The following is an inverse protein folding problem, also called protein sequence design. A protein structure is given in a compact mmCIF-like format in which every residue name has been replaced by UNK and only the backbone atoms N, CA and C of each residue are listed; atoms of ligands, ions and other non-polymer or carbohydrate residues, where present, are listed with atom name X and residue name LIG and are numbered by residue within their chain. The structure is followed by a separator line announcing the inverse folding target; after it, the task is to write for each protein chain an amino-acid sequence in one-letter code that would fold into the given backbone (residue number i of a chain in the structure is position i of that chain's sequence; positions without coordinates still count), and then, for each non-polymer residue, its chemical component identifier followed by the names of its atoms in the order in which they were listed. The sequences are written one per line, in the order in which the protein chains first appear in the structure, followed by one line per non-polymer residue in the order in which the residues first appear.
data_IF_350585190593
#
_entry.id   IF_350585190593
#
_cell.length_a   1.000
_cell.length_b   1.000
_cell.length_c   1.000
_cell.angle_alpha   90.00
_cell.angle_beta   90.00
_cell.angle_gamma   90.00
#
_symmetry.space_group_name_H-M   'P 1'
#
loop_
_entity.id
_entity.type
_entity.pdbx_description
1 polymer ?
#
# COMPACT_ATOMS: atom_id res chain seq x y z
N UNK A 1 40.72 -0.87 18.76
CA UNK A 1 39.30 -1.57 18.04
C UNK A 1 38.46 -0.38 16.89
N UNK A 2 38.15 -0.69 16.48
CA UNK A 2 37.90 -1.55 14.98
C UNK A 2 38.81 -0.84 13.44
N UNK A 3 39.47 -1.34 12.51
CA UNK A 3 39.73 -0.86 10.74
C UNK A 3 38.75 -1.48 10.68
N UNK A 4 38.07 -0.30 9.59
CA UNK A 4 36.94 -1.03 8.53
C UNK A 4 38.12 -1.04 7.32
N UNK A 5 38.14 -1.78 6.57
CA UNK A 5 38.27 -2.46 5.45
C UNK A 5 37.84 -2.78 4.44
N UNK A 6 37.34 -1.25 3.16
CA UNK A 6 36.56 -2.09 2.71
C UNK A 6 37.47 -3.09 0.99
N UNK A 7 36.63 -4.04 1.28
CA UNK A 7 37.50 -4.91 0.02
C UNK A 7 36.14 -4.98 -1.17
N UNK A 8 37.05 -4.87 -2.19
CA UNK A 8 36.23 -4.10 -3.80
C UNK A 8 36.57 -5.70 -4.41
N UNK A 9 35.61 -6.49 -4.87
CA UNK A 9 35.20 -7.57 -5.38
C UNK A 9 36.14 -7.20 -6.85
N UNK A 10 37.19 -7.50 -7.18
CA UNK A 10 37.06 -7.43 -8.83
C UNK A 10 37.02 -8.71 -8.85
N UNK A 11 36.29 -9.22 -10.12
CA UNK A 11 36.52 -10.69 -10.90
C UNK A 11 36.64 -10.42 -11.83
N UNK A 12 38.13 -11.15 -12.32
CA UNK A 12 38.81 -11.05 -13.15
C UNK A 12 39.01 -12.08 -14.24
N UNK A 13 38.32 -12.07 -15.39
CA UNK A 13 37.43 -12.74 -16.35
C UNK A 13 38.56 -14.14 -16.50
N UNK A 14 38.04 -15.34 -16.64
CA UNK A 14 39.05 -16.47 -16.85
C UNK A 14 39.59 -16.13 -18.31
N UNK A 15 40.85 -16.45 -18.38
CA UNK A 15 41.37 -16.87 -19.56
C UNK A 15 42.03 -18.27 -20.10
N UNK A 16 40.76 -18.96 -20.91
CA UNK A 16 41.30 -20.89 -21.74
C UNK A 16 42.15 -20.18 -22.67
N UNK A 17 43.14 -20.45 -22.80
CA UNK A 17 44.33 -20.71 -23.76
C UNK A 17 43.99 -22.17 -24.21
N UNK A 18 43.61 -22.14 -25.67
CA UNK A 18 44.17 -22.87 -26.55
C UNK A 18 43.82 -22.34 -28.13
N UNK A 19 44.90 -22.26 -28.64
CA UNK A 19 46.17 -22.70 -29.34
C UNK A 19 45.55 -23.53 -30.32
N UNK A 20 46.46 -22.46 -31.25
CA UNK A 20 46.43 -23.19 -32.42
C UNK A 20 46.33 -22.58 -34.11
N UNK A 21 47.37 -22.19 -34.69
CA UNK A 21 47.40 -22.13 -36.15
C UNK A 21 47.35 -20.81 -36.87
N UNK A 22 48.82 -20.57 -37.35
CA UNK A 22 48.81 -19.47 -38.60
C UNK A 22 48.95 -20.52 -40.07
N UNK A 23 47.80 -20.73 -40.47
CA UNK A 23 48.11 -21.42 -41.74
C UNK A 23 46.84 -20.76 -42.79
N UNK A 24 46.84 -20.00 -44.14
CA UNK A 24 45.88 -20.39 -45.24
C UNK A 24 44.47 -20.34 -45.43
N UNK A 25 43.89 -19.30 -45.48
CA UNK A 25 42.76 -18.74 -46.08
C UNK A 25 42.03 -19.56 -47.44
N UNK A 26 41.38 -21.11 -47.18
CA UNK A 26 41.16 -21.61 -48.51
C UNK A 26 40.02 -20.97 -49.44
N UNK A 27 40.52 -20.92 -50.33
CA UNK A 27 39.65 -20.20 -51.59
C UNK A 27 38.46 -20.77 -51.92
N UNK A 28 37.62 -19.80 -52.10
CA UNK A 28 35.95 -19.97 -52.03
C UNK A 28 35.60 -21.35 -53.43
N UNK A 29 35.18 -22.13 -53.18
CA UNK A 29 34.10 -22.63 -54.31
C UNK A 29 32.49 -22.27 -54.30
N UNK A 30 32.06 -21.59 -55.44
CA UNK A 30 31.05 -20.92 -55.34
C UNK A 30 30.07 -21.93 -55.62
N UNK A 31 30.13 -22.90 -55.31
CA UNK A 31 28.87 -23.63 -56.42
C UNK A 31 28.47 -24.80 -55.26
N UNK A 32 28.38 -24.88 -54.08
CA UNK A 32 27.85 -25.89 -52.87
C UNK A 32 26.52 -25.40 -52.46
N UNK A 33 25.61 -25.18 -52.88
CA UNK A 33 23.82 -25.10 -52.60
C UNK A 33 23.99 -26.20 -51.18
N UNK A 34 23.39 -25.81 -49.93
CA UNK A 34 23.23 -26.39 -49.13
C UNK A 34 22.08 -25.67 -48.02
N UNK A 35 21.14 -26.84 -48.14
CA UNK A 35 19.75 -26.53 -47.38
C UNK A 35 19.80 -26.89 -46.12
N UNK A 36 19.00 -26.10 -44.99
CA UNK A 36 18.60 -26.06 -43.73
C UNK A 36 17.90 -27.36 -43.83
N UNK A 37 17.86 -27.88 -42.71
CA UNK A 37 16.87 -28.63 -42.00
C UNK A 37 16.36 -28.05 -40.64
N UNK A 38 14.72 -27.96 -40.84
CA UNK A 38 14.03 -27.33 -39.96
C UNK A 38 14.10 -28.37 -38.96
N UNK A 39 14.73 -27.45 -38.07
CA UNK A 39 14.63 -28.13 -36.56
C UNK A 39 13.23 -27.40 -35.30
N UNK A 40 12.59 -28.43 -35.68
CA UNK A 40 10.75 -27.88 -34.81
C UNK A 40 11.52 -28.78 -33.65
N UNK A 41 11.59 -27.42 -32.76
CA UNK A 41 11.25 -27.57 -30.99
C UNK A 41 10.35 -27.17 -30.46
N UNK A 42 9.37 -27.89 -30.17
CA UNK A 42 8.56 -28.00 -28.98
C UNK A 42 8.81 -27.18 -27.91
N UNK A 43 8.59 -25.73 -28.00
CA UNK A 43 8.78 -25.21 -26.68
C UNK A 43 7.78 -25.31 -25.34
N UNK A 44 8.27 -26.54 -24.51
CA UNK A 44 7.24 -26.43 -23.68
C UNK A 44 7.51 -25.30 -22.86
N UNK A 45 6.59 -24.66 -23.01
CA UNK A 45 5.95 -23.76 -21.55
C UNK A 45 5.85 -24.09 -20.07
N UNK A 46 6.61 -24.68 -19.13
CA UNK A 46 6.47 -25.14 -18.39
C UNK A 46 5.49 -23.45 -17.12
N UNK A 47 4.62 -23.56 -17.67
CA UNK A 47 3.93 -21.95 -16.36
C UNK A 47 3.89 -23.44 -15.67
N UNK A 48 4.85 -22.61 -14.70
CA UNK A 48 5.01 -22.82 -12.85
C UNK A 48 4.44 -21.88 -12.24
N UNK A 49 2.75 -22.51 -12.44
CA UNK A 49 2.09 -21.93 -11.26
C UNK A 49 2.60 -21.75 -9.40
N UNK A 50 3.22 -20.50 -9.43
CA UNK A 50 3.70 -19.96 -8.09
C UNK A 50 2.05 -19.84 -7.56
N UNK A 51 2.09 -20.82 -6.61
CA UNK A 51 0.96 -20.41 -5.59
C UNK A 51 1.42 -19.06 -5.10
N UNK A 52 0.82 -17.44 -5.33
CA UNK A 52 1.01 -16.50 -4.80
C UNK A 52 0.12 -16.40 -3.40
N UNK A 53 0.93 -16.76 -2.71
CA UNK A 53 0.86 -16.85 -1.09
C UNK A 53 -0.02 -15.39 -0.84
N UNK A 54 -1.78 -15.15 -0.63
CA UNK A 54 -1.99 -14.06 -0.24
C UNK A 54 -1.04 -13.18 0.64
N UNK A 55 -0.09 -12.11 0.38
CA UNK A 55 0.69 -11.19 1.24
C UNK A 55 -0.04 -10.39 2.67
N UNK A 56 -1.19 -10.27 1.98
CA UNK A 56 -1.81 -9.95 3.18
C UNK A 56 -2.74 -11.00 4.45
N UNK A 57 -2.82 -12.14 4.07
CA UNK A 57 -3.14 -13.50 4.93
C UNK A 57 -2.52 -13.59 6.17
N UNK A 58 -1.64 -12.69 6.70
CA UNK A 58 -1.38 -12.40 8.02
C UNK A 58 -1.62 -11.26 8.81
N UNK A 59 -2.36 -10.53 7.98
CA UNK A 59 -2.85 -9.56 8.54
C UNK A 59 -4.55 -9.50 9.41
N UNK A 60 -4.95 -9.06 9.72
CA UNK A 60 -6.51 -8.80 10.42
C UNK A 60 -7.20 -7.98 9.34
N UNK A 61 -8.50 -8.16 9.19
CA UNK A 61 -9.17 -7.26 8.75
C UNK A 61 -9.57 -6.55 9.06
N UNK A 62 -9.58 -5.98 10.07
CA UNK A 62 -9.24 -4.13 10.53
C UNK A 62 -8.08 -3.89 10.12
N UNK A 63 -6.84 -4.67 10.59
CA UNK A 63 -5.54 -3.90 10.10
C UNK A 63 -5.64 -3.32 8.69
N UNK A 64 -5.90 -4.34 7.42
CA UNK A 64 -6.29 -4.44 6.31
C UNK A 64 -7.27 -2.71 5.46
N UNK A 65 -8.20 -2.95 6.60
CA UNK A 65 -9.58 -2.11 6.05
C UNK A 65 -8.77 -0.55 6.37
N UNK A 66 -7.88 -0.31 7.77
CA UNK A 66 -7.47 0.65 8.40
C UNK A 66 -6.54 1.65 7.24
N UNK A 67 -5.87 0.86 6.89
CA UNK A 67 -4.57 0.97 5.88
C UNK A 67 -5.01 0.96 4.50
N UNK A 68 -6.37 0.48 4.08
CA UNK A 68 -6.90 0.62 2.46
C UNK A 68 -7.69 2.17 2.66
N UNK A 69 -8.27 2.12 3.69
CA UNK A 69 -9.05 3.27 4.07
C UNK A 69 -8.33 4.65 4.18
N UNK A 70 -7.19 4.70 4.58
CA UNK A 70 -5.89 5.12 4.89
C UNK A 70 -5.41 5.94 3.59
N UNK A 71 -5.09 4.51 2.44
CA UNK A 71 -4.47 4.37 0.82
C UNK A 71 -5.16 5.30 0.03
N UNK A 72 -6.43 5.49 0.38
CA UNK A 72 -7.34 6.06 -0.32
C UNK A 72 -8.06 7.01 -0.16
N UNK A 73 -8.01 7.46 1.19
CA UNK A 73 -9.15 8.94 1.83
C UNK A 73 -8.07 9.63 2.78
N UNK A 74 -7.05 9.12 3.07
CA UNK A 74 -5.61 9.77 3.69
C UNK A 74 -5.47 11.02 3.34
N UNK A 75 -5.41 12.11 3.54
CA UNK A 75 -5.06 13.24 2.90
C UNK A 75 -3.29 13.42 2.77
N UNK A 76 -2.76 12.66 3.95
CA UNK A 76 -1.09 12.44 3.09
C UNK A 76 -0.77 10.90 3.45
N UNK A 77 -0.30 10.16 2.08
CA UNK A 77 0.33 8.67 2.64
C UNK A 77 2.00 8.71 3.22
N UNK A 78 2.60 9.97 3.37
CA UNK A 78 3.97 10.23 3.59
C UNK A 78 4.14 10.47 5.19
N UNK A 79 3.28 9.67 6.03
CA UNK A 79 3.00 9.88 7.48
C UNK A 79 4.67 8.59 7.81
N UNK A 80 4.75 9.21 9.06
CA UNK A 80 5.72 8.05 10.29
C UNK A 80 4.90 7.45 11.41
N UNK A 81 3.44 7.13 10.93
CA UNK A 81 2.92 6.86 12.26
C UNK A 81 1.28 6.78 11.81
N UNK A 82 0.55 5.90 11.83
CA UNK A 82 -1.28 5.92 11.35
C UNK A 82 -2.02 5.43 12.95
N UNK A 83 -2.28 5.81 13.30
CA UNK A 83 -3.23 6.01 14.60
C UNK A 83 -4.78 5.85 14.70
N UNK A 84 -4.67 4.62 15.23
CA UNK A 84 -6.90 4.47 15.32
C UNK A 84 -7.32 4.81 16.13
N UNK A 85 -8.43 5.17 16.53
CA UNK A 85 -8.94 5.53 17.48
C UNK A 85 -10.74 5.05 17.35
N UNK A 86 -11.26 4.55 17.94
CA UNK A 86 -12.48 3.66 18.08
C UNK A 86 -13.18 4.40 18.90
N UNK A 87 -14.36 4.96 18.75
CA UNK A 87 -15.43 6.15 19.40
C UNK A 87 -16.49 5.72 18.87
N UNK A 88 -17.01 5.08 20.08
CA UNK A 88 -18.59 4.54 20.41
C UNK A 88 -19.71 4.92 19.96
N UNK A 89 -20.90 5.01 19.18
CA UNK A 89 -21.91 5.18 19.24
C UNK A 89 -22.61 6.56 20.38
N UNK A 90 -23.06 7.27 20.24
CA UNK A 90 -23.52 8.46 20.89
C UNK A 90 -22.43 8.97 21.73
N UNK A 91 -21.30 9.24 21.41
CA UNK A 91 -20.23 10.11 21.53
C UNK A 91 -20.57 11.35 20.95
N UNK A 92 -20.54 12.67 21.53
CA UNK A 92 -20.40 13.69 20.87
C UNK A 92 -19.68 13.93 20.18
N UNK A 93 -19.97 14.86 18.54
CA UNK A 93 -18.79 15.19 17.66
C UNK A 93 -17.61 16.14 18.24
N UNK A 94 -18.53 17.17 18.99
CA UNK A 94 -17.09 17.82 19.93
C UNK A 94 -17.65 18.18 21.12
N UNK A 95 -17.13 17.25 22.06
CA UNK A 95 -17.09 17.39 24.00
C UNK A 95 -17.45 18.53 24.20
N UNK A 96 -16.54 19.90 23.94
CA UNK A 96 -16.36 21.34 24.23
C UNK A 96 -17.54 21.69 23.70
N UNK A 97 -18.49 21.72 22.73
CA UNK A 97 -20.31 22.18 22.85
C UNK A 97 -21.39 21.54 23.12
N UNK A 98 -22.20 22.38 23.88
CA UNK A 98 -23.61 21.94 24.51
C UNK A 98 -24.47 21.57 23.24
N UNK A 99 -23.95 21.94 21.88
CA UNK A 99 -25.05 21.62 21.26
C UNK A 99 -24.62 20.47 19.96
N UNK A 100 -23.88 19.84 20.47
CA UNK A 100 -23.25 18.73 19.46
C UNK A 100 -24.03 18.15 19.60
N UNK A 101 -24.34 17.39 17.83
CA UNK A 101 -24.87 15.95 17.95
C UNK A 101 -23.68 14.97 18.78
N UNK A 102 -24.37 13.91 18.16
CA UNK A 102 -23.62 12.45 18.43
C UNK A 102 -23.41 11.77 17.43
N UNK A 103 -21.76 10.99 17.54
CA UNK A 103 -22.08 9.73 16.29
C UNK A 103 -23.20 8.77 16.31
N UNK A 104 -24.00 8.23 15.42
CA UNK A 104 -25.10 7.44 15.22
C UNK A 104 -24.75 6.46 15.61
N UNK A 105 -23.40 6.18 15.32
CA UNK A 105 -22.89 4.43 15.20
C UNK A 105 -21.94 4.72 15.76
N UNK A 106 -20.70 3.19 15.74
CA UNK A 106 -19.51 3.47 15.85
C UNK A 106 -18.98 3.61 14.97
N UNK A 107 -17.88 4.39 14.96
CA UNK A 107 -16.51 5.19 14.16
C UNK A 107 -15.76 5.11 14.89
N UNK A 108 -14.65 4.81 13.29
CA UNK A 108 -12.88 4.73 13.63
C UNK A 108 -12.64 5.89 13.03
N UNK A 109 -11.22 6.85 13.59
CA UNK A 109 -11.08 7.80 13.56
C UNK A 109 -9.50 7.39 13.30
N UNK A 110 -8.90 7.42 11.86
CA UNK A 110 -7.96 7.49 11.33
C UNK A 110 -6.42 8.93 11.74
N UNK A 111 -5.65 8.95 11.89
CA UNK A 111 -5.08 10.19 11.95
C UNK A 111 -3.54 10.08 11.76
N UNK A 112 -2.95 10.49 10.75
CA UNK A 112 -1.42 10.74 10.54
C UNK A 112 -0.97 11.30 12.21
N UNK A 113 0.58 11.11 12.48
CA UNK A 113 1.38 11.28 13.68
C UNK A 113 1.46 12.78 13.55
N UNK A 114 1.46 13.73 12.40
CA UNK A 114 1.15 15.35 12.41
C UNK A 114 0.06 15.70 12.28
N UNK A 115 -0.46 17.21 12.41
CA UNK A 115 -1.68 17.53 12.46
C UNK A 115 -1.98 18.00 10.85
N UNK A 116 -0.96 18.15 10.17
CA UNK A 116 -1.01 18.29 8.74
C UNK A 116 -1.15 17.40 7.92
N UNK A 117 -1.23 16.24 8.21
CA UNK A 117 -1.20 14.58 7.39
C UNK A 117 -2.99 14.30 7.87
N UNK A 118 -3.49 15.03 8.75
CA UNK A 118 -5.23 15.02 8.80
C UNK A 118 -5.83 13.93 9.30
N UNK A 119 -6.66 13.53 8.99
CA UNK A 119 -7.47 12.52 9.75
C UNK A 119 -9.02 11.82 9.07
N UNK A 120 -9.56 11.17 8.78
CA UNK A 120 -10.30 9.90 8.10
C UNK A 120 -11.19 9.75 9.28
N UNK A 121 -12.26 10.32 9.31
CA UNK A 121 -13.53 9.39 10.31
C UNK A 121 -14.73 8.83 9.44
N UNK A 122 -14.89 7.57 10.18
CA UNK A 122 -15.94 6.52 9.14
C UNK A 122 -16.26 5.76 10.26
N UNK A 123 -17.44 4.80 9.86
CA UNK A 123 -18.07 3.40 10.08
C UNK A 123 -17.76 2.71 9.20
N UNK A 124 -17.45 1.41 9.69
CA UNK A 124 -17.25 0.34 8.93
C UNK A 124 -18.72 -0.46 8.54
N UNK A 125 -19.43 -0.95 7.43
CA UNK A 125 -20.49 -1.74 6.59
C UNK A 125 -19.93 -3.40 6.52
N UNK A 126 -18.74 -3.57 6.63
CA UNK A 126 -17.85 -5.29 6.98
C UNK A 126 -18.78 -5.57 5.77
N UNK A 127 -18.29 -4.75 4.33
CA UNK A 127 -18.81 -5.64 2.96
C UNK A 127 -17.58 -4.94 2.00
N UNK A 128 -16.93 -4.09 2.77
CA UNK A 128 -15.99 -3.22 1.29
C UNK A 128 -16.30 -2.12 1.30
N UNK A 129 -17.69 -1.57 2.27
CA UNK A 129 -17.97 -0.10 1.62
C UNK A 129 -17.73 0.52 3.55
N UNK A 130 -17.95 1.61 3.42
CA UNK A 130 -17.92 2.70 4.80
C UNK A 130 -18.48 3.88 4.33
N UNK A 131 -19.11 4.18 5.73
CA UNK A 131 -19.82 5.65 5.80
C UNK A 131 -18.83 6.12 6.74
N UNK A 132 -18.46 7.95 5.52
CA UNK A 132 -17.55 8.87 5.92
C UNK A 132 -18.36 9.72 6.63
N UNK A 133 -17.90 10.34 7.86
CA UNK A 133 -18.23 11.50 8.47
C UNK A 133 -17.11 12.47 8.48
N UNK A 134 -17.17 13.94 8.05
CA UNK A 134 -16.52 15.01 7.54
C UNK A 134 -16.86 15.77 8.97
N UNK A 135 -15.97 15.02 9.94
CA UNK A 135 -15.07 15.58 11.20
C UNK A 135 -14.21 16.01 11.28
N UNK A 136 -13.92 17.19 11.81
CA UNK A 136 -12.44 18.13 11.35
C UNK A 136 -11.69 17.02 12.90
N UNK A 137 -10.48 16.74 12.75
CA UNK A 137 -9.49 16.32 14.08
C UNK A 137 -9.05 17.30 15.18
N UNK A 138 -9.05 18.87 14.14
CA UNK A 138 -9.32 19.45 15.93
C UNK A 138 -10.29 20.36 15.50
N UNK A 139 -11.55 21.27 16.57
CA UNK A 139 -12.65 21.88 16.30
C UNK A 139 -11.96 23.84 16.87
N UNK A 140 -11.94 24.58 15.94
CA UNK A 140 -11.14 25.59 15.65
C UNK A 140 -12.25 26.88 15.88
N UNK A 141 -13.40 26.72 16.47
CA UNK A 141 -14.60 27.77 16.04
C UNK A 141 -15.26 28.00 17.32
N UNK A 142 -16.15 28.69 16.98
CA UNK A 142 -16.93 29.57 17.84
C UNK A 142 -17.97 28.86 18.59
N UNK A 143 -18.06 28.46 19.86
CA UNK A 143 -19.05 27.74 20.25
C UNK A 143 -20.34 28.39 21.36
N UNK A 144 -21.45 27.80 21.55
CA UNK A 144 -22.12 27.01 20.69
C UNK A 144 -22.02 27.41 19.00
N UNK A 145 -21.35 26.22 18.30
CA UNK A 145 -22.18 26.43 16.73
C UNK A 145 -23.36 25.99 16.53
N UNK A 146 -24.13 25.58 17.09
CA UNK A 146 -25.90 25.16 17.37
C UNK A 146 -25.99 23.89 16.30
N UNK A 147 -27.21 23.29 16.57
CA UNK A 147 -27.52 21.85 16.44
C UNK A 147 -27.62 21.87 14.89
N UNK A 148 -28.19 22.48 14.09
CA UNK A 148 -28.21 22.71 12.08
C UNK A 148 -26.68 21.78 12.27
N UNK A 149 -25.80 23.15 12.53
CA UNK A 149 -24.18 22.30 12.21
C UNK A 149 -24.22 21.39 12.32
N UNK A 150 -24.48 20.35 13.34
CA UNK A 150 -23.72 19.35 14.01
C UNK A 150 -24.71 18.50 12.82
N UNK A 151 -25.80 18.32 13.05
CA UNK A 151 -26.71 17.76 12.32
C UNK A 151 -26.55 17.66 10.38
N UNK A 152 -25.98 18.94 10.35
CA UNK A 152 -25.63 18.53 8.58
C UNK A 152 -24.42 17.73 8.54
N UNK A 153 -23.26 17.48 9.64
CA UNK A 153 -22.56 16.54 9.57
C UNK A 153 -23.04 15.35 9.59
N UNK A 154 -24.07 15.24 10.06
CA UNK A 154 -24.43 13.69 10.42
C UNK A 154 -25.04 13.50 9.12
N UNK A 155 -26.22 14.12 8.83
CA UNK A 155 -26.67 14.17 7.26
C UNK A 155 -26.12 14.28 6.03
N UNK A 156 -24.71 14.81 6.33
CA UNK A 156 -23.73 14.79 4.82
C UNK A 156 -23.24 13.44 5.08
N UNK A 157 -22.98 12.39 5.69
CA UNK A 157 -22.30 11.34 5.45
C UNK A 157 -22.60 10.93 4.07
N UNK A 158 -21.37 10.01 4.18
CA UNK A 158 -20.90 9.68 2.51
C UNK A 158 -20.77 8.16 2.35
N UNK A 159 -21.40 7.54 1.92
CA UNK A 159 -21.13 5.84 1.54
C UNK A 159 -20.00 5.85 0.35
N UNK A 160 -18.69 4.89 0.80
CA UNK A 160 -17.84 5.09 -0.57
C UNK A 160 -17.14 3.61 -0.31
N UNK A 161 -16.96 2.99 -1.57
CA UNK A 161 -16.61 1.45 -1.68
C UNK A 161 -14.88 2.25 -1.56
N UNK A 162 -14.45 1.07 -0.83
CA UNK A 162 -13.16 0.71 -0.40
C UNK A 162 -12.17 -0.25 -1.75
N UNK A 163 -11.51 0.34 -2.56
CA UNK A 163 -10.43 -0.47 -3.30
C UNK A 163 -9.60 -1.56 -2.24
N UNK A 164 -8.92 -2.40 -3.18
CA UNK A 164 -8.31 -3.66 -2.30
C UNK A 164 -6.73 -2.43 -2.49
N UNK A 165 -6.29 -1.60 -3.08
CA UNK A 165 -5.01 -1.14 -3.37
C UNK A 165 -3.64 -2.11 -3.65
N UNK A 166 -2.83 -1.88 -3.75
CA UNK A 166 -1.18 -2.84 -4.25
C UNK A 166 -1.09 -3.21 -2.78
N UNK A 167 -0.95 -4.35 -2.77
CA UNK A 167 -0.78 -4.81 -1.24
C UNK A 167 0.56 -4.46 -0.43
N UNK A 168 1.85 -4.19 -1.91
CA UNK A 168 3.13 -3.57 -0.89
C UNK A 168 2.61 -1.89 -0.26
N UNK A 169 1.84 -1.54 -0.78
CA UNK A 169 1.64 0.03 -0.33
C UNK A 169 0.29 -0.37 1.19
N UNK A 170 -0.52 -1.43 1.18
CA UNK A 170 -1.35 -1.60 2.14
C UNK A 170 -0.33 -2.26 3.40
N UNK A 171 0.57 -2.75 3.27
CA UNK A 171 1.34 -3.49 4.15
C UNK A 171 2.02 -2.32 4.84
N UNK A 172 2.50 -1.56 3.81
CA UNK A 172 3.72 -0.35 4.18
C UNK A 172 2.50 0.41 5.39
N UNK A 173 1.30 0.76 5.09
CA UNK A 173 0.46 1.06 6.14
C UNK A 173 0.20 0.59 7.22
N UNK A 174 0.32 -0.81 7.42
CA UNK A 174 -0.08 -1.55 8.63
C UNK A 174 0.90 -1.90 9.10
N UNK A 175 2.13 -1.90 8.81
CA UNK A 175 3.27 -1.30 9.43
C UNK A 175 3.23 -0.05 10.84
N UNK A 176 2.52 0.62 10.10
CA UNK A 176 2.39 2.15 10.71
C UNK A 176 1.43 2.20 11.65
N UNK A 177 0.64 0.90 12.27
CA UNK A 177 -0.53 1.34 12.92
C UNK A 177 0.05 1.43 14.43
N UNK A 178 -0.79 2.30 14.80
CA UNK A 178 -1.21 2.53 16.69
C UNK A 178 -1.94 2.48 16.60
N UNK A 179 -2.98 1.18 17.48
CA UNK A 179 -4.42 1.25 17.87
C UNK A 179 -4.21 1.36 19.47
N UNK A 180 -5.21 2.21 20.00
CA UNK A 180 -4.97 2.66 21.27
C UNK A 180 -6.03 1.88 21.77
N UNK A 181 -5.54 0.77 22.97
CA UNK A 181 -6.10 0.08 23.36
C UNK A 181 -7.55 0.41 24.40
#
# INVERSE_FOLDING_TARGET
MKKVGKLLCMIAALMLLAGCGEEDAPIMDPSREWKDPEDNIPVIEEEAEMEETDALSEYSSEQIEYARVWLQLGPNEEIDGLYVQQIPAGTPLNPDDDTSAAYPEPVIQLAGSRLVDGSVTYSSNGDGTINVYNVPLRWDGEYPAGEEFYNEIIEGTELVAIEPGEDERVIRLIELLEIEE
#
